data_IF_247306882822
#
_entry.id   IF_247306882822
#
_cell.length_a   1.000
_cell.length_b   1.000
_cell.length_c   1.000
_cell.angle_alpha   90.00
_cell.angle_beta   90.00
_cell.angle_gamma   90.00
#
_symmetry.space_group_name_H-M   'P 1'
#
loop_
_entity.id
_entity.type
_entity.pdbx_description
1 polymer ?
#
# COMPACT_ATOMS: atom_id res chain seq x y z
N UNK A 1 -1.77 30.95 8.64
CA UNK A 1 -2.03 29.64 8.76
C UNK A 1 -0.89 28.52 8.18
N UNK A 2 -0.52 27.48 8.75
CA UNK A 2 0.48 26.80 8.16
C UNK A 2 0.32 25.28 7.16
N UNK A 3 0.06 25.33 5.76
CA UNK A 3 -0.16 24.57 4.56
C UNK A 3 0.35 23.29 4.91
N UNK A 4 1.77 23.13 5.44
CA UNK A 4 2.20 21.81 5.83
C UNK A 4 1.48 21.14 7.48
N UNK A 5 0.81 21.76 8.24
CA UNK A 5 0.04 21.65 9.24
C UNK A 5 -1.13 20.88 8.85
N UNK A 6 -1.82 21.55 7.70
CA UNK A 6 -3.16 20.93 7.28
C UNK A 6 -2.61 20.15 6.22
N UNK A 7 -2.11 19.96 5.90
CA UNK A 7 -1.75 18.64 5.02
C UNK A 7 -1.78 17.28 6.19
N UNK A 8 -1.03 17.67 7.15
CA UNK A 8 -0.64 16.54 8.21
C UNK A 8 -2.38 16.33 8.70
N UNK A 9 -2.80 17.20 9.10
CA UNK A 9 -4.50 17.34 9.60
C UNK A 9 -5.36 16.38 9.01
N UNK A 10 -5.14 16.57 7.49
CA UNK A 10 -5.86 15.56 6.42
C UNK A 10 -5.10 14.39 6.26
N UNK A 11 -4.06 14.28 6.45
CA UNK A 11 -3.36 12.63 6.14
C UNK A 11 -4.04 12.04 7.68
N UNK A 12 -3.95 12.69 8.71
CA UNK A 12 -4.46 12.05 9.61
C UNK A 12 -6.26 11.56 9.43
N UNK A 13 -6.40 12.92 9.15
CA UNK A 13 -8.50 12.27 8.84
C UNK A 13 -8.60 11.45 7.69
N UNK A 14 -7.82 11.21 6.69
CA UNK A 14 -8.01 9.95 5.62
C UNK A 14 -7.52 8.86 5.86
N UNK A 15 -5.99 8.78 6.92
CA UNK A 15 -6.43 7.58 7.87
C UNK A 15 -6.89 6.72 8.52
N UNK A 16 -8.02 7.69 9.27
CA UNK A 16 -8.87 7.62 9.86
C UNK A 16 -10.11 6.71 9.18
N UNK A 17 -10.68 7.41 7.84
CA UNK A 17 -11.31 7.27 7.13
C UNK A 17 -10.84 6.05 6.55
N UNK A 18 -9.94 5.97 6.05
CA UNK A 18 -9.33 4.47 4.98
C UNK A 18 -9.51 2.89 6.38
N UNK A 19 -9.12 3.47 7.34
CA UNK A 19 -8.73 2.53 8.60
C UNK A 19 -10.21 1.68 9.27
N UNK A 20 -11.32 2.89 9.01
CA UNK A 20 -12.84 2.62 9.48
C UNK A 20 -12.96 1.56 8.56
N UNK A 21 -12.60 1.81 7.12
CA UNK A 21 -13.84 1.20 5.64
C UNK A 21 -12.93 -0.15 5.51
N UNK A 22 -11.22 -0.02 5.88
CA UNK A 22 -10.45 -1.05 5.17
C UNK A 22 -10.69 -2.84 6.31
N UNK A 23 -11.33 -3.45 6.52
CA UNK A 23 -11.49 -4.07 7.66
C UNK A 23 -10.54 -5.14 7.92
N UNK A 24 -9.20 -5.02 7.08
CA UNK A 24 -8.07 -5.65 7.16
C UNK A 24 -7.32 -5.32 7.91
N UNK A 25 -7.10 -4.15 8.10
CA UNK A 25 -6.67 -3.24 8.95
C UNK A 25 -7.09 -3.38 10.35
N UNK A 26 -7.66 -4.26 10.88
CA UNK A 26 -8.22 -4.12 12.08
C UNK A 26 -8.76 -5.56 12.94
N UNK A 27 -9.90 -6.31 11.71
CA UNK A 27 -10.67 -7.54 12.16
C UNK A 27 -9.74 -8.66 13.17
N UNK A 28 -8.38 -8.59 12.55
CA UNK A 28 -7.41 -9.80 12.42
C UNK A 28 -6.16 -9.53 13.59
N UNK A 29 -6.20 -8.15 14.12
CA UNK A 29 -4.96 -8.00 14.89
C UNK A 29 -3.61 -8.28 15.62
N UNK A 30 -5.03 -9.80 16.29
CA UNK A 30 -4.62 -10.50 17.56
C UNK A 30 -4.56 -12.12 16.67
N UNK A 31 -4.19 -11.68 15.07
CA UNK A 31 -4.36 -13.05 14.77
C UNK A 31 -3.32 -13.19 13.76
N UNK A 32 -2.13 -14.21 13.88
CA UNK A 32 -0.85 -14.19 13.12
C UNK A 32 -1.29 -14.34 11.07
N UNK A 33 -2.63 -14.96 10.89
CA UNK A 33 -2.86 -14.85 9.44
C UNK A 33 -3.54 -13.78 9.44
N UNK A 34 -4.08 -12.64 10.12
CA UNK A 34 -4.21 -11.56 9.53
C UNK A 34 -2.80 -10.53 8.98
N UNK A 35 -1.37 -11.17 8.74
CA UNK A 35 -0.74 -10.24 8.61
C UNK A 35 0.39 -11.32 7.71
N UNK A 36 1.00 -10.79 6.79
CA UNK A 36 1.99 -11.66 6.19
C UNK A 36 3.00 -10.85 5.62
N UNK A 37 4.26 -11.31 5.77
CA UNK A 37 5.94 -10.31 5.02
C UNK A 37 5.29 -10.38 3.33
N UNK A 38 5.57 -9.22 2.38
CA UNK A 38 5.93 -9.40 2.10
C UNK A 38 7.43 -9.56 1.06
N UNK A 39 7.93 -8.32 2.13
CA UNK A 39 9.48 -8.58 1.91
C UNK A 39 10.44 -7.56 3.18
N UNK A 40 10.94 -7.97 3.70
CA UNK A 40 11.11 -7.36 5.19
C UNK A 40 12.91 -7.57 5.21
N UNK A 41 13.34 -7.81 3.87
CA UNK A 41 15.07 -7.91 3.90
C UNK A 41 15.82 -6.82 3.00
N UNK A 42 14.66 -5.91 2.30
CA UNK A 42 15.49 -5.19 1.31
C UNK A 42 15.79 -3.81 2.08
N UNK A 43 17.06 -4.04 2.70
CA UNK A 43 17.54 -3.29 3.79
C UNK A 43 18.14 -2.30 3.27
N UNK A 44 18.97 -2.47 1.82
CA UNK A 44 19.53 -1.69 0.88
C UNK A 44 18.86 -0.75 0.14
N UNK A 45 17.56 -0.84 -0.04
CA UNK A 45 16.27 0.01 -0.71
C UNK A 45 15.90 0.63 0.51
N UNK A 46 15.74 0.13 1.83
CA UNK A 46 15.22 0.85 3.31
C UNK A 46 13.39 0.35 2.63
N UNK A 47 13.21 -0.94 1.75
CA UNK A 47 11.72 -0.89 1.86
C UNK A 47 11.35 -2.07 2.77
N UNK A 48 10.02 -1.93 2.96
CA UNK A 48 9.41 -3.13 3.71
C UNK A 48 8.09 -3.38 3.02
N UNK A 49 7.51 -4.30 2.50
CA UNK A 49 6.29 -4.42 2.52
C UNK A 49 5.56 -5.58 3.36
N UNK A 50 4.26 -5.33 3.07
CA UNK A 50 3.38 -6.62 3.69
C UNK A 50 1.94 -6.68 3.35
N UNK A 51 1.23 -7.80 3.96
CA UNK A 51 -0.13 -7.95 3.55
C UNK A 51 -1.02 -8.36 4.88
N UNK A 52 -2.17 -7.30 4.82
CA UNK A 52 -3.17 -7.29 5.75
C UNK A 52 -4.43 -8.16 5.08
N UNK A 53 -5.41 -8.97 6.09
CA UNK A 53 -6.30 -9.42 5.85
C UNK A 53 -7.26 -9.34 6.60
N UNK A 54 -8.27 -9.17 5.99
CA UNK A 54 -9.84 -9.17 6.63
C UNK A 54 -10.25 -10.70 7.43
N UNK A 55 -11.19 -11.07 8.02
CA UNK A 55 -11.33 -12.36 8.73
C UNK A 55 -11.87 -13.61 7.65
N UNK A 56 -12.64 -12.55 6.73
CA UNK A 56 -13.26 -13.15 5.56
C UNK A 56 -12.61 -13.30 4.81
N UNK A 57 -11.19 -13.35 4.55
CA UNK A 57 -10.16 -13.62 3.88
C UNK A 57 -9.86 -13.32 2.66
N UNK A 58 -11.51 -12.42 2.51
CA UNK A 58 -12.18 -11.97 0.57
C UNK A 58 -11.36 -10.51 0.56
N UNK A 59 -10.80 -9.65 1.06
CA UNK A 59 -10.16 -8.48 1.18
C UNK A 59 -8.57 -8.83 2.19
N UNK A 60 -7.64 -8.14 0.81
CA UNK A 60 -6.08 -8.01 1.72
C UNK A 60 -6.42 -6.53 0.97
N UNK A 61 -4.83 -5.58 1.79
CA UNK A 61 -4.22 -5.00 1.75
C UNK A 61 -2.76 -5.30 1.66
N UNK A 62 -1.89 -4.63 0.48
CA UNK A 62 -0.77 -4.84 0.39
C UNK A 62 0.05 -3.20 1.05
N UNK A 63 0.70 -3.50 1.83
CA UNK A 63 1.04 -2.12 2.37
C UNK A 63 3.02 -1.94 1.96
N UNK A 64 2.96 -0.50 1.26
CA UNK A 64 4.35 -1.08 1.20
C UNK A 64 5.18 0.96 1.82
N UNK A 65 6.17 0.73 2.17
CA UNK A 65 6.62 1.93 3.01
C UNK A 65 8.09 1.95 2.08
N UNK A 66 8.43 2.90 1.64
CA UNK A 66 9.74 3.26 1.14
C UNK A 66 10.14 4.62 2.31
N UNK A 67 11.22 3.55 2.93
CA UNK A 67 11.70 4.97 3.95
C UNK A 67 13.17 5.38 3.75
N UNK A 68 13.57 5.64 2.63
CA UNK A 68 14.41 6.56 2.28
C UNK A 68 14.11 8.00 1.07
N UNK A 69 14.76 8.73 1.17
CA UNK A 69 14.07 9.73 0.26
C UNK A 69 15.00 9.78 -1.06
N UNK A 70 14.96 8.37 -1.52
CA UNK A 70 14.97 8.06 -2.70
C UNK A 70 13.98 7.51 -3.36
N UNK A 71 13.43 7.56 -4.47
CA UNK A 71 12.18 7.32 -5.09
C UNK A 71 12.90 6.07 -5.90
N UNK A 72 11.41 4.94 -5.81
CA UNK A 72 11.54 3.58 -6.64
C UNK A 72 10.71 3.58 -7.80
N UNK A 73 11.50 3.40 -8.45
CA UNK A 73 10.70 3.55 -9.72
C UNK A 73 10.54 2.20 -10.31
N UNK A 74 9.47 1.59 -11.09
CA UNK A 74 9.65 0.12 -11.26
C UNK A 74 9.94 -0.82 -10.08
N UNK A 75 9.49 -0.79 -8.96
CA UNK A 75 10.09 -1.80 -8.21
C UNK A 75 8.46 -2.56 -8.08
N UNK A 76 9.34 -3.86 -8.48
CA UNK A 76 8.80 -5.29 -8.29
C UNK A 76 7.58 -5.59 -7.08
N UNK A 77 6.17 -5.08 -6.50
CA UNK A 77 5.68 -5.89 -5.50
C UNK A 77 5.26 -7.11 -5.97
N UNK A 78 5.44 -8.47 -5.06
CA UNK A 78 4.80 -9.36 -5.28
C UNK A 78 2.98 -9.29 -4.43
N UNK A 79 1.83 -10.21 -5.36
CA UNK A 79 0.51 -9.95 -5.26
C UNK A 79 -0.25 -10.85 -4.81
N UNK A 80 -0.86 -11.39 -4.38
CA UNK A 80 -1.77 -12.51 -3.40
C UNK A 80 -2.68 -13.17 -4.89
N UNK A 81 -3.15 -11.78 -5.77
CA UNK A 81 -3.95 -12.26 -6.20
C UNK A 81 -4.14 -11.31 -8.15
N UNK A 82 -4.99 -11.89 -8.57
CA UNK A 82 -4.66 -11.35 -10.22
C UNK A 82 -5.65 -10.18 -10.04
N UNK A 83 -5.61 -9.15 -10.72
CA UNK A 83 -6.68 -7.91 -11.00
C UNK A 83 -5.95 -6.52 -11.25
N UNK A 84 -7.03 -5.26 -11.65
CA UNK A 84 -6.43 -4.04 -10.71
C UNK A 84 -6.24 -3.88 -9.48
N UNK A 85 -5.47 -2.87 -8.23
CA UNK A 85 -5.88 -2.49 -7.41
C UNK A 85 -5.56 -0.98 -7.34
N UNK A 86 -6.51 -0.46 -6.63
CA UNK A 86 -6.61 0.99 -6.19
C UNK A 86 -6.04 1.18 -5.54
N UNK A 87 -5.42 2.45 -5.53
CA UNK A 87 -4.11 3.47 -4.56
C UNK A 87 -5.20 4.04 -3.63
N UNK A 88 -5.37 3.29 -2.16
CA UNK A 88 -6.23 3.70 -0.98
C UNK A 88 -5.54 4.76 -0.64
N UNK A 89 -4.19 4.67 -0.52
CA UNK A 89 -3.40 5.78 0.48
C UNK A 89 -2.22 5.89 0.52
N UNK A 90 -1.51 7.07 -0.52
CA UNK A 90 -0.28 7.52 -0.71
C UNK A 90 -0.27 8.70 0.18
N UNK A 91 0.99 8.28 0.75
CA UNK A 91 1.13 9.49 1.73
C UNK A 91 1.87 10.48 1.05
N UNK A 92 2.76 10.45 0.19
CA UNK A 92 3.28 11.63 -0.28
C UNK A 92 2.09 12.21 -1.46
N UNK A 93 0.97 12.11 -1.32
CA UNK A 93 -0.11 13.04 -1.94
C UNK A 93 0.03 14.86 -1.98
N UNK A 94 -0.24 15.18 -3.03
CA UNK A 94 -0.18 16.68 -3.02
C UNK A 94 -1.24 16.96 -1.79
N UNK A 95 -2.07 16.66 -1.56
CA UNK A 95 -3.40 16.83 -0.72
C UNK A 95 -2.96 17.04 0.89
N UNK A 96 -1.88 16.33 1.17
CA UNK A 96 -1.07 15.97 2.02
C UNK A 96 0.80 16.82 2.36
N UNK A 97 0.83 17.46 1.56
CA UNK A 97 2.07 18.14 1.27
C UNK A 97 3.15 17.37 0.57
N UNK A 98 2.87 16.25 0.09
CA UNK A 98 4.09 15.02 -0.82
C UNK A 98 4.20 15.75 -2.00
N UNK A 99 5.36 15.03 -2.88
CA UNK A 99 5.47 15.68 -4.16
C UNK A 99 4.69 15.12 -5.33
N UNK A 100 3.55 14.05 -4.76
CA UNK A 100 2.66 13.63 -5.79
C UNK A 100 3.05 12.39 -6.39
N UNK A 101 4.09 11.69 -6.31
CA UNK A 101 4.72 10.94 -6.75
C UNK A 101 3.87 9.28 -6.65
N UNK A 102 3.55 8.75 -7.38
CA UNK A 102 3.17 7.45 -7.19
C UNK A 102 2.50 7.08 -8.46
N UNK A 103 1.80 5.61 -8.61
CA UNK A 103 1.09 4.96 -9.76
C UNK A 103 -0.26 5.27 -10.48
N UNK A 104 -0.97 6.58 -10.09
CA UNK A 104 -1.74 7.29 -10.86
C UNK A 104 -3.02 6.86 -10.38
N UNK A 105 -3.15 6.42 -9.31
CA UNK A 105 -4.12 5.59 -8.96
C UNK A 105 -5.16 4.02 -9.03
N UNK A 106 -3.87 3.28 -10.09
CA UNK A 106 -4.49 2.26 -9.96
C UNK A 106 -3.02 1.42 -10.81
N UNK A 107 -2.91 0.23 -10.18
CA UNK A 107 -2.05 -0.53 -10.97
C UNK A 107 -2.76 -1.96 -11.33
N UNK A 108 -2.02 -2.58 -12.66
CA UNK A 108 -2.32 -3.93 -13.03
C UNK A 108 -1.33 -5.10 -12.15
N UNK A 109 -1.67 -6.51 -11.47
CA UNK A 109 -1.34 -7.28 -11.31
C UNK A 109 -1.06 -7.98 -12.84
N UNK A 110 0.14 -8.28 -12.54
CA UNK A 110 0.91 -9.36 -14.09
C UNK A 110 1.04 -10.35 -13.41
N UNK A 111 0.66 -12.03 -14.10
CA UNK A 111 0.97 -13.30 -13.80
C UNK A 111 2.92 -13.81 -13.98
N UNK A 112 3.35 -12.76 -12.82
CA UNK A 112 4.83 -13.26 -12.71
C UNK A 112 4.90 -13.05 -11.04
N UNK A 113 5.29 -14.60 -10.76
CA UNK A 113 5.47 -15.09 -9.59
C UNK A 113 6.62 -13.97 -9.07
N UNK A 114 6.75 -13.38 -7.85
CA UNK A 114 7.79 -12.29 -7.19
C UNK A 114 7.10 -12.57 -5.57
N UNK A 115 8.25 -12.50 -5.01
CA UNK A 115 8.28 -12.50 -3.26
C UNK A 115 7.64 -13.30 -2.46
N UNK A 116 7.22 -14.84 -3.04
CA UNK A 116 6.93 -16.08 -3.12
C UNK A 116 4.90 -15.65 -3.25
N UNK A 117 5.03 -14.90 -4.03
CA UNK A 117 3.24 -14.58 -4.36
C UNK A 117 3.37 -14.93 -6.03
N UNK A 118 1.82 -15.16 -6.45
CA UNK A 118 1.88 -16.01 -7.60
C UNK A 118 1.45 -14.56 -8.59
N UNK A 119 1.33 -13.16 -8.57
CA UNK A 119 1.07 -12.38 -9.04
C UNK A 119 2.24 -11.32 -8.81
N UNK A 120 2.39 -10.35 -9.57
CA UNK A 120 3.47 -8.73 -9.31
C UNK A 120 3.05 -7.41 -9.66
N UNK A 121 3.30 -6.51 -9.63
CA UNK A 121 3.07 -5.38 -10.18
C UNK A 121 4.42 -4.93 -10.05
N UNK A 122 4.76 -3.92 -11.37
CA UNK A 122 6.09 -2.62 -11.39
C UNK A 122 4.95 -1.50 -10.99
N UNK A 123 5.49 -0.95 -9.54
CA UNK A 123 4.87 0.26 -8.81
C UNK A 123 6.17 1.46 -9.09
N UNK A 124 5.69 2.38 -8.78
CA UNK A 124 6.55 4.14 -8.36
C UNK A 124 6.31 4.02 -6.74
N UNK A 125 7.57 3.78 -6.01
CA UNK A 125 7.47 4.40 -4.63
C UNK A 125 7.73 5.31 -4.39
N UNK A 126 6.82 6.61 -3.77
CA UNK A 126 7.38 7.85 -3.72
C UNK A 126 8.58 7.70 -2.48
N UNK A 127 9.62 8.86 -2.76
CA UNK A 127 10.37 9.27 -1.33
C UNK A 127 9.57 9.25 0.10
N UNK A 128 9.63 8.70 0.84
CA UNK A 128 9.86 8.73 2.37
C UNK A 128 8.55 8.58 2.49
N UNK A 129 7.71 7.90 1.77
CA UNK A 129 6.34 7.39 1.77
C UNK A 129 5.98 5.94 2.10
N UNK A 130 4.39 6.35 2.69
CA UNK A 130 4.02 4.60 2.69
C UNK A 130 2.45 4.53 1.54
N UNK A 131 2.46 3.76 0.95
CA UNK A 131 1.73 3.49 -0.06
C UNK A 131 0.49 2.11 -0.02
N UNK A 132 -0.57 2.03 0.04
CA UNK A 132 -1.48 0.66 0.38
C UNK A 132 -2.19 0.66 -0.71
N UNK A 133 -2.17 -0.31 -1.30
CA UNK A 133 -3.08 -1.25 -2.44
C UNK A 133 -3.77 -2.12 -2.01
N UNK A 134 -5.20 -1.72 -2.82
CA UNK A 134 -6.42 -2.62 -2.52
C UNK A 134 -7.09 -3.01 -3.68
N UNK A 135 -7.50 -4.39 -3.97
CA UNK A 135 -7.55 -5.55 -5.07
C UNK A 135 -8.95 -4.12 -5.24
N UNK A 136 -9.44 -3.84 -6.45
CA UNK A 136 -10.27 -3.52 -6.88
C UNK A 136 -11.71 -4.64 -6.87
N UNK A 137 -12.86 -3.95 -5.93
CA UNK A 137 -14.04 -5.21 -5.69
C UNK A 137 -14.32 -5.53 -6.79
N UNK A 138 -14.55 -6.58 -7.63
CA UNK A 138 -14.98 -7.04 -8.36
C UNK A 138 -16.67 -6.69 -7.83
N UNK A 139 -17.54 -5.76 -8.63
CA UNK A 139 -19.10 -5.41 -8.33
C UNK A 139 -19.77 -7.21 -8.33
N UNK A 140 -20.33 -7.01 -7.94
CA UNK A 140 -21.65 -8.37 -8.19
C UNK A 140 -22.78 -7.58 -8.53
#
# INVERSE_FOLDING_TARGET
EQPLHRGMQQLVKDLNRVYRSEPALFERDFDPSGFRWIDASNADANVIAFLRYSAAGDRHLACVCNLSPVPRYSYRLGLPSAGPYREVLNTDSHFYGGSNLGSLGEIHSEATPWHGLPHSAAITLPPLATVWLAPESQGI
#
